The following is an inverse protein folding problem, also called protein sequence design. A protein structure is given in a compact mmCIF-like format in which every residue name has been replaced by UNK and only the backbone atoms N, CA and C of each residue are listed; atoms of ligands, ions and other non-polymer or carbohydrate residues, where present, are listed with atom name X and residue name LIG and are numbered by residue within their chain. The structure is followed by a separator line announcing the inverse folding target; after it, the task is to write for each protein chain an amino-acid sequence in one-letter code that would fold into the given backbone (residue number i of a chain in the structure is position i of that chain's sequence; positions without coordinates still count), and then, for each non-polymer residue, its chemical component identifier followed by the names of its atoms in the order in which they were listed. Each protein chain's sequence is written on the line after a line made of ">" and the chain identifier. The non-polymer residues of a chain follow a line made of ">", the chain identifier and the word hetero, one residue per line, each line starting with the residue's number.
data_IF_848261872143
#
_entry.id   IF_848261872143
#
_cell.length_a   1.000
_cell.length_b   1.000
_cell.length_c   1.000
_cell.angle_alpha   90.00
_cell.angle_beta   90.00
_cell.angle_gamma   90.00
#
_symmetry.space_group_name_H-M   'P 1'
#
loop_
_entity.id
_entity.type
_entity.pdbx_description
1 polymer ?
#
# COMPACT_ATOMS: atom_id res chain seq x y z
N UNK A 1 2.01 -6.19 5.83
CA UNK A 1 1.96 -7.53 4.85
C UNK A 1 -0.01 -7.71 5.00
N UNK A 2 -0.61 -7.54 4.07
CA UNK A 2 -2.16 -8.41 4.46
C UNK A 2 -2.17 -9.86 4.00
N UNK A 3 -2.92 -10.61 4.71
CA UNK A 3 -2.87 -12.08 4.28
C UNK A 3 -3.85 -12.66 3.36
N UNK A 4 -4.26 -12.46 3.05
CA UNK A 4 -5.37 -11.97 1.55
C UNK A 4 -4.88 -11.93 0.55
N UNK A 5 -4.11 -11.08 0.02
CA UNK A 5 -2.80 -10.92 -0.64
C UNK A 5 -2.12 -12.26 -0.97
N UNK A 6 -1.48 -12.61 0.33
CA UNK A 6 -0.27 -14.09 -0.02
C UNK A 6 -1.02 -15.35 -0.14
N UNK A 7 -3.00 -15.24 0.19
CA UNK A 7 -3.75 -16.06 -0.07
C UNK A 7 -4.20 -16.38 -1.59
N UNK A 8 -4.22 -15.00 -2.27
CA UNK A 8 -4.67 -15.21 -3.58
C UNK A 8 -3.29 -15.17 -4.48
N UNK A 9 -2.27 -14.55 -4.06
CA UNK A 9 -0.75 -15.55 -4.80
C UNK A 9 -0.71 -16.92 -4.28
N UNK A 10 -1.14 -17.53 -3.22
CA UNK A 10 -1.08 -18.94 -3.58
C UNK A 10 -2.10 -19.97 -4.34
N UNK A 11 -3.40 -19.32 -4.34
CA UNK A 11 -4.24 -19.49 -5.18
C UNK A 11 -3.67 -19.26 -6.93
N UNK A 12 -2.92 -18.68 -7.11
CA UNK A 12 -2.38 -18.71 -8.61
C UNK A 12 -1.59 -18.93 -8.86
N UNK A 13 -0.25 -19.22 -7.89
CA UNK A 13 1.02 -20.27 -7.94
C UNK A 13 0.69 -21.78 -8.00
N UNK A 14 -0.29 -21.76 -7.78
CA UNK A 14 -0.98 -23.49 -7.03
C UNK A 14 -1.91 -24.24 -7.96
N UNK A 15 -2.51 -23.36 -8.97
CA UNK A 15 -3.86 -23.51 -9.28
C UNK A 15 -4.55 -23.11 -8.52
N UNK A 16 -5.29 -23.00 -7.17
CA UNK A 16 -6.25 -23.61 -6.52
C UNK A 16 -6.04 -24.27 -5.43
N UNK A 17 -4.63 -24.43 -5.38
CA UNK A 17 -4.24 -26.00 -4.15
C UNK A 17 -3.96 -26.76 -5.16
N UNK A 18 -4.67 -27.23 -6.47
CA UNK A 18 -4.61 -28.42 -6.88
C UNK A 18 -3.14 -28.96 -7.00
N UNK A 19 -2.24 -28.26 -7.65
CA UNK A 19 -0.93 -28.08 -8.01
C UNK A 19 -0.60 -28.35 -9.57
N UNK A 20 -1.53 -28.80 -10.16
CA UNK A 20 -1.98 -29.01 -11.33
C UNK A 20 -1.24 -28.40 -12.44
N UNK A 21 0.48 -28.58 -12.62
CA UNK A 21 1.12 -27.96 -13.53
C UNK A 21 1.96 -27.19 -12.98
N UNK A 22 1.87 -27.31 -11.26
CA UNK A 22 2.54 -26.29 -10.78
C UNK A 22 4.32 -26.82 -10.84
N UNK A 23 5.27 -26.18 -10.55
CA UNK A 23 6.48 -26.94 -10.14
C UNK A 23 7.02 -27.16 -9.07
N UNK A 24 5.96 -27.00 -8.00
CA UNK A 24 6.01 -27.54 -6.49
C UNK A 24 4.69 -28.18 -6.33
N UNK A 25 4.99 -29.34 -5.17
CA UNK A 25 3.97 -30.42 -4.79
C UNK A 25 3.13 -30.06 -3.62
N UNK A 26 2.75 -30.26 -3.34
CA UNK A 26 1.54 -30.10 -1.84
C UNK A 26 2.42 -30.33 -0.82
N UNK A 27 3.51 -31.76 -0.50
CA UNK A 27 4.28 -32.38 0.32
C UNK A 27 5.16 -31.53 0.28
N UNK A 28 6.18 -30.63 -0.17
CA UNK A 28 6.97 -29.24 -0.47
C UNK A 28 6.07 -28.10 0.80
N UNK A 29 4.95 -27.76 1.23
CA UNK A 29 4.56 -27.07 1.73
C UNK A 29 5.01 -25.70 1.34
N UNK A 30 5.27 -25.61 -0.09
CA UNK A 30 5.27 -24.83 -0.87
C UNK A 30 4.07 -23.71 -1.89
N UNK A 31 3.75 -22.84 -1.29
CA UNK A 31 2.30 -22.61 -1.25
C UNK A 31 2.32 -20.95 -2.57
N UNK A 32 4.15 -20.83 -3.11
CA UNK A 32 3.99 -19.81 -3.96
C UNK A 32 4.95 -19.96 -5.26
N UNK A 33 6.04 -21.52 -5.01
CA UNK A 33 6.58 -21.54 -5.79
C UNK A 33 7.86 -21.09 -5.68
N UNK A 34 8.62 -20.55 -4.23
CA UNK A 34 9.39 -20.01 -4.06
C UNK A 34 10.52 -20.80 -4.08
N UNK A 35 11.86 -20.50 -4.69
CA UNK A 35 13.31 -21.10 -4.97
C UNK A 35 12.86 -21.90 -6.49
N UNK A 36 12.05 -21.67 -7.17
CA UNK A 36 11.82 -22.06 -8.48
C UNK A 36 12.20 -21.01 -9.85
N UNK A 37 13.41 -20.84 -9.86
CA UNK A 37 14.04 -20.20 -10.66
C UNK A 37 14.33 -20.32 -12.06
N UNK A 38 14.23 -21.24 -12.98
CA UNK A 38 14.02 -21.81 -13.86
C UNK A 38 13.07 -23.17 -13.89
N UNK A 39 13.25 -23.52 -15.49
CA UNK A 39 12.33 -24.90 -15.72
C UNK A 39 13.23 -26.17 -14.80
N UNK A 40 12.30 -26.88 -14.55
CA UNK A 40 12.44 -28.05 -13.92
C UNK A 40 13.16 -28.26 -12.31
N UNK A 41 13.37 -27.17 -11.68
CA UNK A 41 13.67 -26.80 -10.20
C UNK A 41 12.94 -27.20 -9.71
N UNK A 42 12.62 -28.04 -8.42
CA UNK A 42 11.55 -28.02 -7.64
C UNK A 42 11.57 -27.25 -6.26
N UNK A 43 11.92 -26.28 -6.38
CA UNK A 43 11.81 -25.28 -5.53
C UNK A 43 11.85 -25.45 -4.20
N UNK A 44 11.60 -24.37 -2.86
CA UNK A 44 12.20 -25.08 -1.33
C UNK A 44 10.84 -25.43 -1.32
N UNK A 45 11.39 -26.53 -0.21
CA UNK A 45 10.43 -27.45 1.03
C UNK A 45 10.80 -26.93 2.08
N UNK A 46 8.85 -27.12 2.70
CA UNK A 46 9.42 -26.55 4.02
C UNK A 46 8.91 -27.63 5.22
N UNK A 47 9.20 -27.82 6.37
CA UNK A 47 8.48 -29.12 7.20
C UNK A 47 7.12 -28.96 7.47
N UNK A 48 6.48 -27.41 7.63
CA UNK A 48 4.93 -27.79 7.71
C UNK A 48 4.38 -26.86 7.02
N UNK A 49 3.20 -26.50 6.70
CA UNK A 49 2.42 -25.77 6.11
C UNK A 49 2.95 -24.13 6.62
N UNK A 50 2.41 -24.31 7.95
CA UNK A 50 2.75 -23.14 8.95
C UNK A 50 4.07 -22.37 8.73
N UNK A 51 5.51 -23.06 8.46
CA UNK A 51 6.68 -22.45 7.67
C UNK A 51 6.59 -21.86 6.06
N UNK A 52 6.00 -22.53 5.67
CA UNK A 52 5.98 -22.31 4.09
C UNK A 52 4.98 -20.83 4.53
N UNK A 53 3.68 -21.15 4.55
CA UNK A 53 3.14 -19.67 4.24
C UNK A 53 4.05 -18.89 5.24
N UNK A 54 4.58 -18.66 6.03
CA UNK A 54 5.30 -18.09 6.89
C UNK A 54 6.62 -17.32 5.91
N UNK A 55 7.12 -18.45 5.20
CA UNK A 55 8.08 -17.96 4.55
C UNK A 55 7.62 -16.84 3.32
N UNK A 56 6.22 -17.20 2.68
CA UNK A 56 6.11 -16.57 1.54
C UNK A 56 5.31 -14.90 2.33
N UNK A 57 4.74 -15.18 3.48
CA UNK A 57 4.29 -13.85 4.03
C UNK A 57 5.38 -12.82 4.11
N UNK A 58 7.41 -13.60 4.56
CA UNK A 58 8.22 -13.04 5.05
C UNK A 58 8.49 -12.09 3.63
N UNK A 59 9.33 -12.74 2.60
CA UNK A 59 9.02 -12.48 1.33
C UNK A 59 8.52 -11.34 0.87
N UNK A 60 6.90 -11.78 0.89
CA UNK A 60 6.10 -10.74 0.45
C UNK A 60 6.01 -9.22 1.28
N UNK A 61 6.24 -9.00 2.34
CA UNK A 61 6.73 -8.34 3.14
C UNK A 61 8.07 -7.72 3.00
N UNK A 62 8.96 -8.52 2.51
CA UNK A 62 10.40 -7.83 1.73
C UNK A 62 10.33 -7.14 1.00
N UNK A 63 9.69 -7.76 -0.05
CA UNK A 63 9.42 -6.53 -1.37
C UNK A 63 8.39 -5.64 -1.07
N UNK A 64 7.40 -5.56 0.17
CA UNK A 64 6.92 -4.33 0.16
C UNK A 64 7.24 -3.35 1.09
N UNK A 65 7.96 -3.66 2.13
CA UNK A 65 8.74 -2.61 3.33
C UNK A 65 9.96 -3.42 3.15
N UNK A 66 10.91 -2.16 3.89
CA UNK A 66 12.46 -2.16 4.50
C UNK A 66 12.43 -2.72 5.99
N UNK A 67 10.93 -2.74 6.60
CA UNK A 67 10.64 -2.64 8.00
C UNK A 67 11.13 -4.20 8.55
N UNK A 68 11.72 -4.42 9.45
CA UNK A 68 12.25 -5.81 9.82
C UNK A 68 11.14 -6.83 10.19
N UNK A 69 11.47 -7.95 10.32
CA UNK A 69 10.55 -8.79 10.77
C UNK A 69 10.25 -9.32 12.08
N UNK A 70 9.31 -9.29 12.46
CA UNK A 70 8.60 -9.52 13.65
C UNK A 70 8.90 -11.20 14.53
N UNK A 71 8.87 -12.01 13.46
CA UNK A 71 9.31 -13.22 13.81
C UNK A 71 10.69 -13.88 13.19
N UNK A 72 11.82 -14.98 13.62
CA UNK A 72 12.74 -15.19 12.96
C UNK A 72 12.59 -15.65 11.65
N UNK A 73 12.95 -15.06 10.87
CA UNK A 73 13.10 -15.63 9.50
C UNK A 73 13.48 -16.63 9.02
N UNK A 74 12.05 -17.15 8.00
CA UNK A 74 12.17 -18.35 7.49
C UNK A 74 11.97 -18.81 6.35
N UNK A 75 12.35 -17.53 5.60
CA UNK A 75 12.51 -17.71 4.19
C UNK A 75 13.87 -17.29 3.37
N UNK A 76 14.07 -18.60 3.17
CA UNK A 76 15.37 -18.95 2.55
C UNK A 76 15.78 -17.87 1.43
N UNK A 77 14.97 -16.82 0.85
CA UNK A 77 15.19 -16.13 -0.21
C UNK A 77 14.97 -14.56 0.31
N UNK A 78 14.67 -14.35 1.76
CA UNK A 78 14.59 -13.21 2.22
C UNK A 78 15.73 -12.39 1.49
N UNK A 79 17.09 -12.56 1.38
CA UNK A 79 18.27 -11.79 1.41
C UNK A 79 18.41 -11.47 0.00
N UNK A 80 17.62 -12.34 -0.94
CA UNK A 80 18.02 -11.52 -2.19
C UNK A 80 16.80 -10.61 -3.45
N UNK A 81 15.89 -10.41 -1.85
CA UNK A 81 14.77 -9.43 -2.50
C UNK A 81 15.66 -8.38 -2.32
N UNK A 82 15.09 -7.35 -3.44
CA UNK A 82 15.51 -5.69 -3.44
C UNK A 82 14.37 -5.11 -2.43
N UNK A 83 14.33 -4.82 -1.38
CA UNK A 83 13.68 -4.50 0.15
C UNK A 83 13.35 -3.16 -0.48
N UNK A 84 11.60 -3.14 -0.22
CA UNK A 84 10.39 -2.38 -0.23
C UNK A 84 10.69 -1.98 -1.70
N UNK A 85 10.93 -2.69 -3.04
CA UNK A 85 10.95 -3.12 -4.50
C UNK A 85 9.46 -2.87 -4.87
N UNK A 86 8.88 -3.60 -4.32
CA UNK A 86 7.17 -4.09 -4.53
C UNK A 86 5.79 -3.34 -3.06
N UNK A 87 5.54 -1.89 -2.88
CA UNK A 87 4.80 -1.31 -2.45
C UNK A 87 3.59 -1.85 -2.42
N UNK A 88 3.50 -1.77 -3.94
CA UNK A 88 1.88 -2.26 -4.63
C UNK A 88 2.13 -3.47 -5.47
N UNK A 89 0.91 -3.93 -5.00
CA UNK A 89 1.10 -5.57 -5.43
C UNK A 89 1.15 -6.00 -7.13
N UNK A 90 0.76 -4.96 -8.23
CA UNK A 90 0.98 -4.72 -9.23
C UNK A 90 2.56 -4.43 -9.73
N UNK A 91 3.20 -4.31 -8.70
CA UNK A 91 4.65 -4.21 -9.02
C UNK A 91 5.52 -5.48 -8.48
N UNK A 92 4.68 -6.13 -8.12
CA UNK A 92 5.31 -8.05 -8.05
C UNK A 92 5.77 -8.38 -9.19
N UNK A 93 4.83 -7.57 -10.41
CA UNK A 93 5.27 -8.30 -11.61
C UNK A 93 6.62 -7.59 -12.39
N UNK A 94 7.55 -7.86 -13.00
CA UNK A 94 8.86 -7.06 -12.76
C UNK A 94 8.42 -6.38 -14.12
N UNK A 95 7.74 -6.43 -15.00
CA UNK A 95 7.40 -5.53 -16.04
C UNK A 95 6.92 -4.40 -15.55
N UNK A 96 5.74 -4.31 -14.54
CA UNK A 96 5.31 -3.52 -14.18
C UNK A 96 5.42 -3.14 -13.02
N UNK A 97 6.51 -3.70 -12.45
CA UNK A 97 7.62 -2.78 -11.64
C UNK A 97 8.39 -1.53 -12.00
N UNK A 98 8.89 -0.41 -11.44
CA UNK A 98 9.61 0.91 -12.21
C UNK A 98 11.37 0.58 -12.16
N UNK A 99 11.12 -0.52 -11.19
CA UNK A 99 12.72 -0.64 -11.10
C UNK A 99 13.09 -2.30 -11.81
N UNK A 100 12.01 -2.24 -12.29
CA UNK A 100 12.40 -3.88 -12.97
C UNK A 100 12.62 -4.96 -11.86
N UNK A 101 12.48 -4.63 -10.16
CA UNK A 101 12.29 -5.41 -9.85
C UNK A 101 10.81 -6.19 -9.26
N UNK A 102 10.58 -7.43 -9.10
CA UNK A 102 9.76 -8.30 -8.63
C UNK A 102 9.36 -9.52 -8.44
N UNK A 103 8.58 -9.98 -8.24
CA UNK A 103 8.57 -11.68 -7.82
C UNK A 103 8.39 -12.12 -9.06
N UNK A 104 7.90 -11.95 -10.25
CA UNK A 104 7.81 -12.91 -11.47
C UNK A 104 8.17 -12.02 -13.04
N UNK A 105 8.82 -12.35 -13.70
CA UNK A 105 9.28 -11.67 -15.32
C UNK A 105 7.84 -11.79 -15.67
N UNK A 106 6.90 -12.69 -15.52
CA UNK A 106 5.84 -12.85 -16.19
C UNK A 106 5.00 -11.05 -16.53
N UNK A 107 4.40 -10.88 -17.81
CA UNK A 107 3.26 -9.79 -17.67
C UNK A 107 2.38 -10.00 -17.01
N UNK A 108 1.69 -9.16 -15.99
CA UNK A 108 0.34 -8.76 -15.19
C UNK A 108 0.31 -9.59 -13.87
N UNK A 109 1.47 -10.09 -13.79
CA UNK A 109 1.47 -10.80 -12.31
C UNK A 109 0.66 -10.49 -11.18
N UNK A 110 0.51 -9.47 -10.84
CA UNK A 110 0.44 -8.30 -9.99
C UNK A 110 -1.23 -8.27 -10.19
N UNK A 111 -1.68 -8.40 -11.13
CA UNK A 111 -3.13 -7.81 -11.47
C UNK A 111 -3.98 -8.99 -11.58
N UNK A 112 -3.35 -10.29 -11.55
CA UNK A 112 -3.85 -11.85 -11.27
C UNK A 112 -3.86 -12.32 -10.24
N UNK A 113 -3.15 -11.75 -9.44
CA UNK A 113 -2.95 -11.61 -7.96
C UNK A 113 -4.73 -11.16 -7.42
N UNK A 114 -4.46 -9.75 -8.37
CA UNK A 114 -5.78 -8.66 -7.91
C UNK A 114 -7.48 -9.28 -8.11
N UNK A 115 -7.11 -9.68 -9.77
CA UNK A 115 -8.31 -10.59 -10.08
C UNK A 115 -8.99 -11.65 -9.25
N UNK A 116 -7.93 -12.57 -8.55
CA UNK A 116 -8.08 -13.19 -7.69
C UNK A 116 -8.43 -12.65 -6.46
N UNK A 117 -8.34 -11.50 -5.83
CA UNK A 117 -7.95 -11.24 -4.64
C UNK A 117 -10.17 -10.54 -4.07
N UNK A 118 -10.28 -10.08 -5.54
CA UNK A 118 -11.48 -9.77 -6.06
C UNK A 118 -12.63 -10.83 -5.74
N UNK A 119 -11.99 -12.24 -6.79
CA UNK A 119 -13.15 -12.97 -6.67
C UNK A 119 -13.56 -13.46 -5.10
N UNK A 120 -12.23 -13.81 -4.16
CA UNK A 120 -12.23 -13.97 -2.98
C UNK A 120 -12.70 -12.99 -1.70
N UNK A 121 -13.00 -11.91 -1.90
CA UNK A 121 -13.29 -10.79 -1.36
C UNK A 121 -14.93 -10.51 -1.60
N UNK A 122 -14.99 -10.50 -2.67
CA UNK A 122 -16.59 -10.00 -3.25
C UNK A 122 -16.06 -8.38 -3.82
N UNK A 123 -17.34 -8.35 -4.33
CA UNK A 123 -16.88 -6.62 -4.33
C UNK A 123 -16.48 -5.38 -3.96
N UNK A 124 -16.05 -5.80 -2.74
CA UNK A 124 -16.13 -4.98 -1.44
C UNK A 124 -15.07 -3.98 -1.91
N UNK A 125 -15.66 -2.92 -2.52
CA UNK A 125 -14.53 -1.62 -2.25
C UNK A 125 -13.42 -1.24 -3.20
N UNK A 126 -13.42 -1.26 -4.77
CA UNK A 126 -12.12 -0.56 -5.14
C UNK A 126 -13.16 -0.44 -6.79
N UNK A 127 -12.90 0.51 -7.10
CA UNK A 127 -13.41 1.15 -8.41
C UNK A 127 -12.79 -0.18 -9.74
N UNK A 128 -12.87 -0.77 -9.93
CA UNK A 128 -12.30 -1.78 -11.13
C UNK A 128 -12.10 -1.21 -12.71
N UNK A 129 -11.04 -0.24 -12.90
CA UNK A 129 -11.51 0.45 -14.27
C UNK A 129 -11.51 -0.54 -15.10
N UNK A 130 -12.21 -0.23 -16.26
CA UNK A 130 -12.02 -1.42 -17.29
C UNK A 130 -11.03 -2.29 -17.82
N UNK A 131 -11.05 -3.33 -18.38
CA UNK A 131 -9.81 -3.91 -18.92
C UNK A 131 -8.55 -3.43 -19.61
N UNK A 132 -8.87 -1.78 -20.10
CA UNK A 132 -7.92 -1.61 -20.88
C UNK A 132 -7.23 0.48 -19.80
N UNK A 133 -7.87 0.10 -18.50
CA UNK A 133 -7.55 1.22 -17.96
C UNK A 133 -6.34 1.04 -17.23
N UNK A 134 -5.65 1.98 -17.47
CA UNK A 134 -4.19 2.50 -17.00
C UNK A 134 -4.26 3.80 -16.28
N UNK A 135 -3.44 3.88 -14.96
CA UNK A 135 -3.39 5.23 -14.48
C UNK A 135 -2.13 5.44 -14.43
N UNK A 136 -1.06 6.31 -14.90
CA UNK A 136 0.10 6.82 -14.94
C UNK A 136 0.14 7.68 -14.22
N UNK A 137 1.53 7.36 -13.06
CA UNK A 137 2.04 8.61 -12.18
C UNK A 137 3.37 9.26 -12.99
N UNK A 138 2.74 10.02 -13.44
CA UNK A 138 3.89 11.18 -13.85
C UNK A 138 3.97 12.83 -13.25
N UNK A 139 4.82 13.49 -13.60
CA UNK A 139 5.10 14.84 -13.20
C UNK A 139 3.94 15.78 -14.32
N UNK A 140 4.21 15.45 -15.61
CA UNK A 140 3.28 16.10 -16.48
C UNK A 140 2.89 14.96 -17.37
N UNK A 141 1.56 14.60 -18.68
CA UNK A 141 1.15 13.76 -19.20
C UNK A 141 2.87 13.79 -20.44
N UNK A 142 3.19 14.69 -20.74
CA UNK A 142 3.97 14.98 -21.78
C UNK A 142 5.61 14.10 -21.44
N UNK A 143 5.84 14.37 -20.71
CA UNK A 143 6.91 13.84 -19.36
C UNK A 143 6.99 12.30 -19.52
N UNK A 144 7.38 11.16 -20.26
CA UNK A 144 7.74 10.29 -19.78
C UNK A 144 8.03 9.40 -19.34
N UNK A 145 9.37 10.18 -19.01
CA UNK A 145 10.30 9.85 -18.38
C UNK A 145 10.23 10.19 -16.50
N UNK A 146 9.67 10.75 -16.45
CA UNK A 146 9.31 11.36 -14.80
C UNK A 146 8.38 10.02 -14.28
N UNK A 147 7.96 9.11 -15.29
CA UNK A 147 6.60 8.14 -14.95
C UNK A 147 6.93 7.76 -13.64
N UNK A 148 6.38 7.66 -12.57
CA UNK A 148 6.96 6.69 -11.22
C UNK A 148 6.30 5.59 -10.84
N UNK A 149 5.27 5.41 -11.88
CA UNK A 149 4.20 4.21 -11.65
C UNK A 149 2.86 3.99 -12.57
N UNK A 150 2.53 2.89 -12.87
CA UNK A 150 1.25 2.64 -13.53
C UNK A 150 0.87 1.61 -13.11
N UNK A 151 -0.55 2.02 -13.05
CA UNK A 151 -1.60 1.06 -12.04
C UNK A 151 -3.31 1.07 -12.72
N UNK A 152 -3.47 -0.22 -12.59
CA UNK A 152 -4.89 -0.09 -13.10
C UNK A 152 -6.09 -0.20 -11.78
N UNK A 153 -5.62 0.08 -10.34
CA UNK A 153 -6.24 0.82 -9.60
C UNK A 153 -6.16 2.17 -9.44
N UNK A 154 -7.23 2.95 -9.24
CA UNK A 154 -6.93 4.51 -9.01
C UNK A 154 -6.64 5.09 -7.89
N UNK A 155 -6.85 4.31 -6.74
CA UNK A 155 -6.71 4.46 -5.49
C UNK A 155 -5.13 3.88 -5.27
N UNK A 156 -4.66 3.10 -6.12
CA UNK A 156 -3.21 2.97 -5.81
C UNK A 156 -2.32 3.81 -6.47
N UNK A 157 -2.97 4.45 -7.58
CA UNK A 157 -2.51 5.62 -8.04
C UNK A 157 -2.20 6.68 -7.40
N UNK A 158 -3.32 7.12 -6.74
CA UNK A 158 -3.21 8.56 -6.06
C UNK A 158 -3.05 8.75 -4.64
N UNK A 159 -2.80 6.86 -4.20
CA UNK A 159 -1.80 6.83 -2.73
C UNK A 159 -0.19 7.24 -3.03
N UNK A 160 0.25 6.65 -4.86
CA UNK A 160 1.46 7.27 -5.30
C UNK A 160 1.81 8.49 -5.40
N UNK A 161 0.76 8.99 -5.57
CA UNK A 161 1.13 10.73 -6.21
C UNK A 161 0.90 11.10 -4.66
N UNK A 162 -0.09 11.02 -3.43
CA UNK A 162 0.08 11.52 -1.92
C UNK A 162 1.64 11.14 -1.12
N UNK A 163 2.69 10.37 -1.83
CA UNK A 163 3.57 10.12 -1.00
C UNK A 163 5.15 10.96 -2.21
N UNK A 164 4.25 11.01 -2.78
CA UNK A 164 5.36 12.06 -3.74
C UNK A 164 4.49 13.06 -4.82
N UNK A 165 4.80 14.38 -3.76
CA UNK A 165 4.09 15.96 -4.20
C UNK A 165 4.90 15.88 -5.29
N UNK A 166 4.30 16.64 -6.04
CA UNK A 166 4.77 17.38 -7.55
C UNK A 166 4.68 16.40 -8.92
N UNK A 167 3.67 15.05 -8.23
CA UNK A 167 2.98 13.93 -9.73
C UNK A 167 1.68 14.38 -9.57
N UNK A 168 1.10 13.64 -10.65
CA UNK A 168 0.07 13.13 -10.85
C UNK A 168 -0.75 12.02 -11.44
N UNK A 169 -1.70 11.65 -11.03
CA UNK A 169 -2.34 10.62 -11.91
C UNK A 169 -2.78 10.94 -13.48
N UNK A 170 -2.34 10.41 -13.85
CA UNK A 170 -3.43 10.48 -15.75
C UNK A 170 -4.21 9.39 -16.02
N UNK A 171 -5.26 9.31 -17.06
CA UNK A 171 -5.64 8.19 -17.85
C UNK A 171 -4.79 8.13 -18.93
N UNK A 172 -5.32 6.69 -19.46
CA UNK A 172 -5.10 6.37 -21.32
C UNK A 172 -5.06 7.53 -21.84
N UNK A 173 -5.61 8.50 -21.77
CA UNK A 173 -5.47 9.32 -22.88
C UNK A 173 -5.17 10.88 -22.46
N UNK A 174 -4.36 10.74 -21.36
CA UNK A 174 -3.47 11.99 -21.02
C UNK A 174 -4.02 12.47 -20.10
N UNK A 175 -5.93 12.50 -19.55
CA UNK A 175 -6.34 13.48 -18.81
C UNK A 175 -5.96 13.08 -17.75
N UNK A 176 -5.56 14.70 -16.66
CA UNK A 176 -5.32 14.37 -15.01
C UNK A 176 -6.42 14.41 -14.64
N UNK A 177 -6.41 13.20 -13.61
CA UNK A 177 -7.46 12.55 -13.20
C UNK A 177 -7.13 12.86 -11.11
N UNK A 178 -6.04 12.93 -10.94
CA UNK A 178 -5.85 12.99 -9.70
C UNK A 178 -4.51 14.18 -9.77
N UNK A 179 -4.22 15.12 -9.06
CA UNK A 179 -3.00 15.78 -8.17
C UNK A 179 -3.53 15.91 -6.90
N UNK A 180 -1.90 15.75 -6.07
CA UNK A 180 -2.33 16.41 -4.40
C UNK A 180 -2.47 18.04 -4.34
N UNK A 181 -3.55 18.34 -4.29
CA UNK A 181 -3.38 19.95 -4.05
C UNK A 181 -2.23 19.99 -2.57
N UNK A 182 -1.01 20.67 -3.43
CA UNK A 182 0.11 20.91 -2.54
C UNK A 182 -0.27 22.56 -2.52
N UNK A 183 -1.30 22.88 -2.45
CA UNK A 183 -1.78 24.67 -2.62
C UNK A 183 -0.97 24.64 -0.86
N UNK A 184 0.50 25.35 -0.86
CA UNK A 184 1.08 25.21 0.14
C UNK A 184 0.18 25.50 1.33
N UNK A 185 -0.32 24.53 1.99
CA UNK A 185 -1.55 24.89 3.58
C UNK A 185 -0.83 25.78 4.35
N UNK A 186 -1.31 26.96 3.93
CA UNK A 186 -0.98 28.17 5.06
C UNK A 186 -1.07 27.60 6.75
N UNK A 187 -0.70 27.82 7.48
CA UNK A 187 -0.71 27.60 8.87
C UNK A 187 -1.57 28.32 9.30
N UNK A 188 -2.67 28.07 10.29
CA UNK A 188 -3.82 29.36 10.52
C UNK A 188 -3.59 28.77 12.01
N UNK A 189 -4.32 29.64 12.22
CA UNK A 189 -4.76 30.09 13.99
C UNK A 189 -6.06 29.17 14.73
N UNK A 190 -6.11 28.28 15.40
CA UNK A 190 -7.42 27.80 15.93
C UNK A 190 -7.58 28.01 17.39
N UNK A 191 -8.81 28.23 18.63
CA UNK A 191 -8.53 28.27 19.93
C UNK A 191 -9.58 27.14 19.75
N UNK A 192 -9.14 26.25 20.85
CA UNK A 192 -9.46 25.31 21.96
C UNK A 192 -10.24 25.78 23.12
N UNK A 193 -11.63 25.28 23.31
CA UNK A 193 -12.01 26.11 24.32
C UNK A 193 -12.52 24.68 25.76
N UNK A 194 -12.18 23.49 25.00
CA UNK A 194 -12.07 22.43 25.94
C UNK A 194 -10.98 22.10 26.76
N UNK A 195 -11.26 21.91 27.63
CA UNK A 195 -9.81 21.24 28.38
C UNK A 195 -9.53 19.07 27.94
N UNK A 196 -10.19 18.49 27.35
CA UNK A 196 -9.73 17.05 27.19
C UNK A 196 -10.24 16.93 25.56
N UNK A 197 -9.83 18.19 24.91
CA UNK A 197 -9.44 17.32 23.54
C UNK A 197 -8.49 16.92 23.34
N UNK A 198 -9.18 15.23 22.45
CA UNK A 198 -8.02 14.08 22.45
C UNK A 198 -6.53 14.55 21.38
N UNK A 199 -5.60 14.16 21.80
CA UNK A 199 -4.67 14.58 20.32
C UNK A 199 -4.25 13.03 19.98
N UNK A 200 -4.03 12.73 18.47
CA UNK A 200 -4.29 11.33 17.99
C UNK A 200 -2.74 11.21 17.10
N UNK A 201 -2.58 9.68 17.08
CA UNK A 201 -1.14 9.79 16.13
C UNK A 201 -1.53 9.80 14.33
N UNK A 202 -2.95 10.27 13.90
CA UNK A 202 -3.68 10.43 12.67
C UNK A 202 -4.66 11.15 12.63
N UNK A 203 -5.31 11.40 11.33
CA UNK A 203 -6.06 12.31 11.23
C UNK A 203 -7.44 11.25 10.84
N UNK A 204 -8.22 11.02 12.68
CA UNK A 204 -9.06 10.04 12.40
C UNK A 204 -9.30 9.14 14.07
N UNK A 205 -10.83 9.09 14.00
CA UNK A 205 -11.08 8.07 15.25
C UNK A 205 -10.72 7.05 15.37
N UNK A 206 -10.30 5.90 14.16
CA UNK A 206 -9.38 5.34 14.05
C UNK A 206 -7.87 5.00 14.04
N UNK A 207 -7.59 5.99 14.64
CA UNK A 207 -5.97 6.42 14.78
C UNK A 207 -6.00 6.42 16.56
N UNK A 208 -5.05 5.70 17.01
CA UNK A 208 -4.50 5.53 18.45
C UNK A 208 -4.74 6.91 18.99
N UNK A 209 -5.29 7.09 20.24
CA UNK A 209 -4.85 8.40 21.16
C UNK A 209 -3.58 8.51 21.45
N UNK A 210 -2.79 9.53 21.38
CA UNK A 210 -1.71 9.80 22.27
C UNK A 210 -1.51 9.48 23.79
N UNK A 211 -2.70 9.88 23.95
CA UNK A 211 -2.58 9.78 25.94
C UNK A 211 -3.24 11.15 26.32
N UNK A 212 -2.65 12.26 25.67
CA UNK A 212 -2.50 13.84 26.15
C UNK A 212 -3.76 14.08 25.28
N UNK A 213 -3.88 15.26 25.79
CA UNK A 213 -5.16 16.34 25.37
C UNK A 213 -4.41 17.64 25.45
N UNK A 214 -4.97 18.17 24.30
CA UNK A 214 -4.52 19.94 24.34
C UNK A 214 -4.56 21.06 25.27
N UNK A 215 -5.58 20.87 26.51
CA UNK A 215 -6.40 21.66 27.45
C UNK A 215 -6.93 22.67 26.18
N UNK A 216 -7.11 23.90 26.95
CA UNK A 216 -7.71 25.53 26.42
C UNK A 216 -6.22 25.88 25.88
N UNK A 217 -6.47 26.72 24.65
CA UNK A 217 -5.28 27.73 24.44
C UNK A 217 -5.50 27.60 22.79
N UNK A 218 -4.66 27.88 22.06
CA UNK A 218 -4.48 28.88 20.94
C UNK A 218 -3.56 27.99 20.15
N UNK A 219 -4.02 27.05 19.39
CA UNK A 219 -2.80 26.15 18.42
C UNK A 219 -2.85 26.54 17.05
N UNK A 220 -1.20 26.26 16.25
CA UNK A 220 -1.22 26.46 14.83
C UNK A 220 -1.27 25.01 14.67
N UNK A 221 -2.38 25.26 13.34
CA UNK A 221 -2.51 24.17 12.78
C UNK A 221 -1.56 23.93 11.74
N UNK A 222 -0.91 22.98 11.06
CA UNK A 222 0.33 22.97 9.84
C UNK A 222 -0.44 22.25 8.41
N UNK A 223 -1.30 21.21 9.15
CA UNK A 223 -2.10 20.38 8.18
C UNK A 223 -3.77 20.51 8.35
N UNK A 224 -4.36 19.91 7.45
CA UNK A 224 -5.38 19.84 7.42
C UNK A 224 -5.83 18.41 6.68
N UNK A 225 -6.46 17.48 7.25
CA UNK A 225 -6.84 16.37 6.20
C UNK A 225 -8.68 15.55 6.87
N UNK A 226 -9.14 15.26 6.08
CA UNK A 226 -10.67 14.55 6.32
C UNK A 226 -10.16 13.36 7.18
N UNK A 227 -11.01 12.92 7.85
CA UNK A 227 -10.65 11.59 8.63
C UNK A 227 -12.27 11.02 9.17
N UNK A 228 -12.14 9.88 9.78
CA UNK A 228 -13.72 9.47 10.27
C UNK A 228 -13.89 10.02 12.12
N UNK A 229 -14.59 10.57 12.10
CA UNK A 229 -15.41 11.23 13.38
C UNK A 229 -14.85 12.67 13.50
N UNK A 230 -14.65 13.40 12.69
CA UNK A 230 -15.18 14.74 12.33
C UNK A 230 -15.68 15.29 10.87
N UNK A 231 -16.78 16.23 11.31
CA UNK A 231 -17.35 16.98 9.87
C UNK A 231 -16.63 18.22 9.31
N UNK A 232 -15.63 18.84 10.26
CA UNK A 232 -14.49 19.70 9.69
C UNK A 232 -13.35 18.85 9.22
N UNK A 233 -13.18 18.14 9.97
CA UNK A 233 -11.78 17.56 9.41
C UNK A 233 -10.91 17.63 10.66
N UNK A 234 -9.93 17.17 10.79
CA UNK A 234 -8.22 16.71 11.29
C UNK A 234 -7.63 18.04 11.06
N UNK A 235 -6.89 18.38 12.29
CA UNK A 235 -5.66 19.58 12.05
C UNK A 235 -4.52 19.16 12.58
N UNK A 236 -3.36 19.14 12.41
CA UNK A 236 -1.76 18.60 13.11
C UNK A 236 -1.29 20.12 13.29
N UNK A 237 -0.89 19.51 14.82
CA UNK A 237 -0.39 20.35 15.67
C UNK A 237 0.80 20.48 14.89
N UNK A 238 1.23 21.93 15.36
CA UNK A 238 2.52 22.47 14.69
C UNK A 238 4.17 21.99 15.74
N UNK A 239 3.24 21.69 16.78
CA UNK A 239 3.69 21.12 17.77
C UNK A 239 4.52 20.11 17.70
N UNK A 240 3.99 18.81 16.77
CA UNK A 240 4.32 17.58 16.12
C UNK A 240 3.80 16.67 17.31
N UNK A 241 2.98 17.02 17.97
CA UNK A 241 1.75 16.29 19.06
C UNK A 241 1.05 15.59 18.24
N UNK A 242 0.62 15.68 17.41
CA UNK A 242 -0.35 14.77 17.12
C UNK A 242 -1.76 15.61 15.95
N UNK A 243 -2.31 15.00 15.90
CA UNK A 243 -4.04 15.15 15.25
C UNK A 243 -5.11 15.79 16.30
N UNK A 244 -5.90 16.84 15.85
CA UNK A 244 -6.93 17.10 16.88
C UNK A 244 -7.93 17.29 16.21
N UNK A 245 -9.51 16.91 16.18
CA UNK A 245 -10.80 16.95 15.33
C UNK A 245 -10.63 18.71 15.28
N UNK A 246 -11.34 19.30 14.44
CA UNK A 246 -11.12 20.61 14.28
C UNK A 246 -12.89 20.86 14.39
N UNK A 247 -13.80 19.96 15.00
CA UNK A 247 -14.93 20.21 15.09
C UNK A 247 -14.80 21.14 16.49
N UNK A 248 -13.65 20.60 17.76
CA UNK A 248 -13.61 21.44 18.61
C UNK A 248 -12.84 22.65 18.58
N UNK A 249 -12.24 23.08 17.53
CA UNK A 249 -11.36 24.33 17.66
C UNK A 249 -12.22 24.88 16.44
N UNK A 250 -12.03 26.38 17.15
CA UNK A 250 -12.27 27.27 16.42
C UNK A 250 -11.44 28.21 15.32
N UNK A 251 -11.43 28.51 14.35
CA UNK A 251 -10.75 29.02 13.48
C UNK A 251 -10.60 30.68 13.96
N UNK A 252 -9.24 30.61 14.15
CA UNK A 252 -9.06 31.99 14.66
C UNK A 252 -8.27 33.09 13.56
N UNK A 253 -8.35 34.09 12.99
CA UNK A 253 -7.78 34.59 11.74
C UNK A 253 -6.19 34.95 12.24
#
# INVERSE_FOLDING_TARGET
>A
MRGDIAFAQSCLETGNFTFSGSAVTLDQNNFCGMGVTSNGMKGNSFDTPQLGIRAQIQHLKAYASIDGLKNPCVDPRFKYVARGSAEYVEWLGQQENPQGKGWAAGAGYGEKILTILKKICGTAGGASGTADTWYRVRKTWADAKSQIGAFRVLENAKNCVDKNPGYSVFDKNGVNIYTLDTAAFSPYLVRVSITDLNIRKGPGTNYAKTGKFTGKGVFTIVEKQTGKGSDTGWGRLKSGAGWISLDYAEKIS
#
